data_IF_757751521463
#
_entry.id   IF_757751521463
#
_cell.length_a   1.000
_cell.length_b   1.000
_cell.length_c   1.000
_cell.angle_alpha   90.00
_cell.angle_beta   90.00
_cell.angle_gamma   90.00
#
_symmetry.space_group_name_H-M   'P 1'
#
loop_
_entity.id
_entity.type
_entity.pdbx_description
1 polymer ?
#
# COMPACT_ATOMS: atom_id res chain seq x y z
N UNK A 1 -7.77 25.16 20.15
CA UNK A 1 -6.30 24.91 21.14
C UNK A 1 -6.49 23.44 22.05
N UNK A 2 -5.62 23.05 22.05
CA UNK A 2 -4.75 22.40 23.28
C UNK A 2 -5.28 21.03 23.26
N UNK A 3 -4.41 19.85 22.97
CA UNK A 3 -3.80 19.64 24.34
C UNK A 3 -4.60 20.05 25.56
N UNK A 4 -6.16 19.28 25.40
CA UNK A 4 -6.84 18.60 26.39
C UNK A 4 -6.78 18.07 27.84
N UNK A 5 -5.97 17.65 28.23
CA UNK A 5 -5.29 16.70 29.76
C UNK A 5 -7.06 16.95 30.30
N UNK A 6 -7.55 16.13 31.09
CA UNK A 6 -6.65 14.92 31.28
C UNK A 6 -7.36 13.49 31.07
N UNK A 7 -6.45 12.43 30.55
CA UNK A 7 -6.55 11.43 30.31
C UNK A 7 -8.31 10.91 29.51
N UNK A 8 -8.56 10.44 28.24
CA UNK A 8 -9.34 8.84 28.30
C UNK A 8 -8.14 7.85 27.60
N UNK A 9 -7.57 6.85 28.18
CA UNK A 9 -7.59 5.75 27.39
C UNK A 9 -8.49 5.32 26.33
N UNK A 10 -7.73 5.37 25.26
CA UNK A 10 -7.93 5.43 23.57
C UNK A 10 -7.21 5.77 22.49
N UNK A 11 -6.57 5.12 21.77
CA UNK A 11 -6.21 5.95 20.37
C UNK A 11 -7.29 5.93 19.54
N UNK A 12 -8.11 7.10 19.45
CA UNK A 12 -8.93 8.07 18.58
C UNK A 12 -8.62 8.37 17.26
N UNK A 13 -9.14 7.53 16.07
CA UNK A 13 -8.97 8.31 14.91
C UNK A 13 -10.07 8.99 14.54
N UNK A 14 -9.46 10.15 14.54
CA UNK A 14 -10.76 11.47 13.87
C UNK A 14 -11.00 11.18 12.43
N UNK A 15 -11.84 10.85 11.91
CA UNK A 15 -12.19 11.59 10.22
C UNK A 15 -13.06 12.68 10.38
N UNK A 16 -12.57 13.73 9.59
CA UNK A 16 -13.69 14.91 10.03
C UNK A 16 -12.96 15.21 7.85
N UNK A 17 -14.25 14.92 7.13
CA UNK A 17 -14.68 15.72 5.88
C UNK A 17 -15.29 17.28 5.62
N UNK A 18 -14.24 18.04 5.65
CA UNK A 18 -14.52 18.90 4.92
C UNK A 18 -13.75 19.63 4.08
N UNK A 19 -14.61 19.86 2.66
CA UNK A 19 -14.43 20.96 1.50
C UNK A 19 -13.30 21.70 1.42
N UNK A 20 -12.42 21.60 -0.07
CA UNK A 20 -11.60 22.77 -0.98
C UNK A 20 -10.45 22.62 -0.74
N UNK A 21 -9.83 22.32 -1.60
CA UNK A 21 -8.28 22.28 -2.04
C UNK A 21 -7.22 22.58 -1.31
N UNK A 22 -7.16 21.65 -0.10
CA UNK A 22 -6.00 21.50 0.61
C UNK A 22 -5.16 20.20 0.23
N UNK A 23 -3.93 19.59 0.04
CA UNK A 23 -3.13 18.95 -0.18
C UNK A 23 -3.48 18.11 1.51
N UNK A 24 -3.94 16.94 0.82
CA UNK A 24 -3.48 15.61 2.19
C UNK A 24 -2.38 15.43 3.01
N UNK A 25 -2.16 16.64 4.13
CA UNK A 25 -1.24 16.07 5.24
C UNK A 25 -2.02 15.28 6.27
N UNK A 26 -1.75 14.09 6.14
CA UNK A 26 -1.41 13.46 7.64
C UNK A 26 -1.01 13.89 8.57
N UNK A 27 -1.68 14.32 9.79
CA UNK A 27 -1.29 14.88 10.53
C UNK A 27 -1.36 13.63 11.43
N UNK A 28 -0.08 13.79 12.30
CA UNK A 28 0.13 12.72 13.50
C UNK A 28 0.22 14.12 14.90
N UNK A 29 -0.73 13.84 15.41
CA UNK A 29 -0.39 15.22 17.32
C UNK A 29 0.26 14.33 17.77
N UNK A 30 1.56 14.53 18.02
CA UNK A 30 2.52 13.87 19.25
C UNK A 30 2.57 15.01 19.96
N UNK A 31 2.47 15.06 21.51
CA UNK A 31 3.22 15.24 22.63
C UNK A 31 4.60 15.37 23.22
N UNK A 32 4.88 15.81 23.09
CA UNK A 32 7.13 16.62 23.14
C UNK A 32 6.51 16.56 24.62
N UNK A 33 7.57 15.78 25.05
CA UNK A 33 8.07 15.66 26.41
C UNK A 33 8.04 17.43 27.70
N UNK A 34 8.26 18.58 26.62
CA UNK A 34 7.71 19.50 27.34
C UNK A 34 5.82 20.70 26.89
N UNK A 35 4.94 19.31 26.55
CA UNK A 35 3.72 19.52 26.29
C UNK A 35 3.16 20.30 25.57
N UNK A 36 4.37 20.41 24.71
CA UNK A 36 3.71 21.04 23.43
C UNK A 36 3.20 20.44 21.80
N UNK A 37 1.98 20.34 21.97
CA UNK A 37 1.30 19.35 20.83
C UNK A 37 1.97 20.02 19.24
N UNK A 38 2.74 18.82 18.58
CA UNK A 38 3.71 19.02 17.39
C UNK A 38 3.23 18.41 16.46
N UNK A 39 2.23 19.33 15.81
CA UNK A 39 1.84 17.91 14.19
C UNK A 39 2.73 17.45 13.29
N UNK A 40 3.43 16.22 13.20
CA UNK A 40 4.40 15.57 12.33
C UNK A 40 3.32 15.93 11.28
N UNK A 41 3.78 16.95 10.05
CA UNK A 41 3.19 16.74 8.39
C UNK A 41 3.50 15.69 7.69
N UNK A 42 2.68 14.49 7.18
CA UNK A 42 3.34 13.48 6.62
C UNK A 42 3.33 14.03 5.22
N UNK A 43 4.12 14.62 4.24
CA UNK A 43 4.12 14.74 2.93
C UNK A 43 4.04 13.60 1.99
N UNK A 44 2.67 13.45 1.82
CA UNK A 44 2.77 12.24 0.48
C UNK A 44 3.38 12.81 -1.07
N UNK A 45 4.12 12.48 -1.43
CA UNK A 45 4.44 13.17 -2.95
C UNK A 45 3.59 11.89 -3.62
N UNK A 46 2.62 12.76 -4.41
CA UNK A 46 1.89 11.91 -5.27
C UNK A 46 3.07 11.27 -6.29
N UNK A 47 3.06 10.41 -6.77
CA UNK A 47 3.38 9.54 -7.50
C UNK A 47 2.32 9.30 -8.97
N UNK A 48 1.05 9.49 -8.88
CA UNK A 48 0.46 9.39 -9.81
C UNK A 48 -0.21 10.84 -10.92
N UNK A 49 0.10 11.00 -11.72
CA UNK A 49 0.42 11.93 -12.14
C UNK A 49 -1.29 12.29 -12.73
N UNK A 50 -1.91 13.60 -11.99
CA UNK A 50 -3.54 14.21 -12.28
C UNK A 50 -4.21 13.11 -11.66
N UNK A 51 -3.67 12.22 -10.73
CA UNK A 51 -4.10 11.48 -9.80
C UNK A 51 -5.24 11.68 -8.48
N UNK A 52 -6.40 11.53 -8.14
CA UNK A 52 -6.60 12.02 -6.89
C UNK A 52 -6.91 10.97 -5.84
N UNK A 53 -6.36 11.44 -4.26
CA UNK A 53 -6.20 10.40 -3.09
C UNK A 53 -7.42 9.02 -3.36
N UNK A 54 -7.06 7.81 -2.85
CA UNK A 54 -8.21 6.81 -2.85
C UNK A 54 -7.83 6.35 -2.20
N UNK A 55 -8.73 5.31 -1.54
CA UNK A 55 -8.89 4.37 -0.40
C UNK A 55 -8.80 2.96 -0.65
N UNK A 56 -8.22 1.95 0.03
CA UNK A 56 -7.75 0.29 -0.16
C UNK A 56 -10.20 0.26 -0.33
N UNK A 57 -10.61 0.44 0.28
CA UNK A 57 -12.15 0.35 0.51
C UNK A 57 -12.49 0.61 -0.88
N UNK A 58 -12.27 1.67 -1.37
CA UNK A 58 -12.46 2.12 -2.86
C UNK A 58 -12.45 0.94 -4.00
N UNK A 59 -10.92 0.46 -4.04
CA UNK A 59 -10.61 -0.54 -4.52
C UNK A 59 -9.48 -1.37 -3.89
N UNK A 60 -10.77 -2.67 -3.87
CA UNK A 60 -10.27 -3.90 -2.41
C UNK A 60 -9.51 -4.74 -2.83
N UNK A 61 -9.39 -4.66 -4.65
CA UNK A 61 -8.25 -5.72 -5.27
C UNK A 61 -6.70 -5.46 -5.36
N UNK A 62 -6.73 -3.98 -5.00
CA UNK A 62 -5.51 -3.96 -5.26
C UNK A 62 -4.45 -4.24 -4.23
N UNK A 63 -3.04 -4.87 -4.59
CA UNK A 63 -2.18 -5.82 -3.83
C UNK A 63 -0.89 -4.68 -4.41
N UNK A 64 0.06 -4.66 -3.36
CA UNK A 64 1.54 -4.30 -3.11
C UNK A 64 2.04 -5.56 -3.04
N UNK A 65 3.44 -5.60 -4.34
CA UNK A 65 4.33 -6.26 -4.63
C UNK A 65 5.06 -5.86 -4.27
N UNK A 66 5.69 -6.76 -3.23
CA UNK A 66 7.51 -6.31 -2.76
C UNK A 66 7.89 -7.53 -3.42
N UNK A 67 9.11 -7.82 -3.86
CA UNK A 67 9.68 -8.19 -4.79
C UNK A 67 11.59 -7.70 -4.37
N UNK A 68 12.43 -8.34 -3.26
CA UNK A 68 13.27 -7.48 -2.71
C UNK A 68 13.19 -6.75 -2.13
N UNK A 69 13.89 -5.30 -3.01
CA UNK A 69 13.87 -3.79 -2.70
C UNK A 69 12.87 -3.10 -3.43
N UNK A 70 12.37 -4.20 -4.40
CA UNK A 70 11.61 -3.30 -6.03
C UNK A 70 9.66 -3.64 -5.33
N UNK A 71 9.01 -2.42 -5.49
CA UNK A 71 7.44 -2.34 -5.33
C UNK A 71 6.98 -2.25 -6.30
N UNK A 72 6.02 -3.17 -6.69
CA UNK A 72 5.56 -2.96 -7.83
C UNK A 72 3.75 -3.27 -7.57
N UNK A 73 2.51 -2.86 -7.90
CA UNK A 73 1.35 -3.08 -8.33
C UNK A 73 1.03 -4.39 -8.94
N UNK A 74 -0.40 -4.52 -8.23
CA UNK A 74 -0.63 -6.17 -8.64
C UNK A 74 -2.23 -6.06 -8.19
N UNK A 75 -3.08 -6.49 -8.86
CA UNK A 75 -4.03 -7.19 -8.49
C UNK A 75 -4.91 -8.47 -8.36
N UNK A 76 -5.82 -8.61 -7.57
CA UNK A 76 -6.45 -9.98 -7.25
C UNK A 76 -7.77 -10.01 -7.78
N UNK A 77 -7.48 -11.21 -8.79
CA UNK A 77 -8.47 -11.72 -9.73
C UNK A 77 -9.27 -13.00 -9.09
N UNK A 78 -8.77 -13.70 -8.31
CA UNK A 78 -9.40 -14.75 -7.85
C UNK A 78 -9.19 -14.97 -6.10
N UNK A 79 -9.40 -15.77 -5.32
CA UNK A 79 -9.34 -15.92 -4.36
C UNK A 79 -7.65 -16.58 -3.80
N UNK A 80 -7.19 -17.31 -5.56
CA UNK A 80 -6.02 -18.09 -5.16
C UNK A 80 -4.95 -17.21 -5.96
N UNK A 81 -5.33 -16.51 -6.75
CA UNK A 81 -4.49 -15.54 -8.05
C UNK A 81 -4.75 -13.94 -7.59
N UNK A 82 -3.33 -13.14 -8.06
CA UNK A 82 -3.02 -12.30 -7.89
C UNK A 82 -2.07 -12.13 -9.82
N UNK A 83 -2.83 -11.30 -10.12
CA UNK A 83 -2.30 -10.76 -11.30
C UNK A 83 -1.38 -9.02 -11.31
N UNK A 84 0.53 -9.58 -12.17
CA UNK A 84 0.52 -8.38 -12.18
C UNK A 84 1.20 -8.68 -13.50
N UNK A 85 2.60 -7.92 -13.87
CA UNK A 85 3.47 -7.50 -14.78
C UNK A 85 4.68 -8.48 -14.66
N UNK A 86 4.95 -9.26 -15.87
CA UNK A 86 5.86 -10.48 -15.40
C UNK A 86 7.70 -9.65 -15.43
N UNK A 87 7.78 -7.67 -15.83
CA UNK A 87 9.11 -7.91 -15.23
C UNK A 87 8.89 -7.38 -13.74
N UNK A 88 7.79 -7.55 -13.08
CA UNK A 88 7.82 -7.32 -11.76
C UNK A 88 8.06 -8.36 -10.87
N UNK A 89 8.41 -9.44 -11.27
CA UNK A 89 8.73 -11.21 -11.18
C UNK A 89 9.80 -11.04 -11.36
N UNK A 90 10.98 -10.48 -12.92
CA UNK A 90 12.25 -10.37 -12.46
C UNK A 90 12.29 -11.51 -13.85
N UNK A 91 11.08 -12.11 -14.22
CA UNK A 91 11.63 -13.71 -15.24
C UNK A 91 11.99 -14.76 -14.33
N UNK A 92 11.56 -15.10 -13.25
CA UNK A 92 11.84 -16.13 -12.74
C UNK A 92 12.32 -15.92 -11.24
N UNK A 93 11.46 -15.08 -10.65
CA UNK A 93 12.72 -15.04 -8.73
C UNK A 93 11.70 -15.99 -8.43
N UNK A 94 12.11 -16.52 -7.16
CA UNK A 94 12.02 -17.27 -6.32
C UNK A 94 10.67 -16.91 -5.70
N UNK A 95 9.11 -17.69 -5.25
CA UNK A 95 8.04 -17.54 -4.83
C UNK A 95 8.19 -16.72 -2.76
N UNK A 96 9.71 -17.15 -2.63
CA UNK A 96 9.93 -16.95 -1.46
C UNK A 96 10.36 -15.36 -1.29
N UNK A 97 11.43 -14.51 -2.53
CA UNK A 97 11.51 -13.67 -3.27
C UNK A 97 10.09 -12.49 -2.96
N UNK A 98 9.18 -13.22 -2.96
CA UNK A 98 7.71 -12.51 -3.36
C UNK A 98 6.76 -12.21 -2.42
N UNK A 99 6.52 -10.75 -1.94
CA UNK A 99 5.78 -10.91 -0.70
C UNK A 99 4.40 -9.99 -1.30
N UNK A 100 2.96 -10.31 -0.97
CA UNK A 100 1.82 -9.79 -0.98
C UNK A 100 1.39 -8.98 -0.29
N UNK A 101 0.98 -7.60 0.17
CA UNK A 101 0.89 -6.54 0.75
C UNK A 101 -0.55 -6.24 0.12
N UNK A 102 -1.83 -6.79 1.47
CA UNK A 102 -3.40 -5.84 0.59
C UNK A 102 -4.01 -5.38 2.03
N UNK A 103 -4.99 -4.55 1.94
CA UNK A 103 -5.66 -3.79 2.88
C UNK A 103 -4.97 -2.45 3.52
N UNK A 104 -4.20 -2.03 2.77
CA UNK A 104 -3.75 -0.68 3.42
C UNK A 104 -3.59 0.70 2.17
N UNK A 105 -4.27 1.60 2.66
CA UNK A 105 -4.21 2.77 1.64
C UNK A 105 -3.20 3.42 1.27
N UNK A 106 -1.83 2.82 2.30
CA UNK A 106 -1.14 3.81 2.46
C UNK A 106 0.36 2.76 1.80
N UNK A 107 0.98 3.24 0.73
CA UNK A 107 2.39 2.11 0.63
C UNK A 107 3.16 2.39 1.53
N UNK A 108 3.42 2.71 2.77
CA UNK A 108 4.22 2.74 3.92
C UNK A 108 4.04 2.11 4.80
N UNK A 109 2.67 1.87 5.00
CA UNK A 109 2.02 1.14 6.23
C UNK A 109 1.22 -0.65 5.51
N UNK A 110 1.73 -0.98 7.01
CA UNK A 110 1.65 -2.26 6.67
C UNK A 110 0.37 -3.05 6.61
N UNK A 111 -0.17 -3.36 5.77
CA UNK A 111 -1.38 -4.31 5.47
C UNK A 111 -1.11 -6.08 6.41
N UNK A 112 -2.01 -6.72 5.49
CA UNK A 112 -2.39 -8.17 5.79
C UNK A 112 -1.09 -9.18 4.03
N UNK A 113 -0.54 -9.30 5.07
CA UNK A 113 0.94 -9.95 4.09
C UNK A 113 0.23 -11.39 3.78
N UNK A 114 0.57 -11.88 2.52
CA UNK A 114 0.69 -13.06 2.10
C UNK A 114 2.03 -13.69 1.33
N UNK A 115 2.08 -15.25 1.45
CA UNK A 115 2.85 -15.26 0.72
C UNK A 115 2.74 -16.29 -0.59
N UNK A 116 3.86 -16.07 -1.39
CA UNK A 116 3.33 -17.11 -2.72
C UNK A 116 4.06 -17.85 -2.99
N UNK A 117 2.90 -18.69 -3.50
CA UNK A 117 3.32 -20.51 -3.87
C UNK A 117 3.98 -20.94 -5.29
N UNK A 118 3.48 -19.62 -5.99
CA UNK A 118 4.35 -20.53 -7.52
C UNK A 118 4.19 -18.89 -8.59
N UNK A 119 5.21 -18.76 -9.09
CA UNK A 119 5.49 -17.50 -10.01
C UNK A 119 5.01 -18.17 -11.45
N UNK A 120 3.72 -17.47 -11.94
CA UNK A 120 3.22 -18.13 -13.71
C UNK A 120 3.77 -16.87 -14.41
N UNK A 121 4.90 -16.65 -14.82
CA UNK A 121 5.24 -15.48 -16.07
C UNK A 121 4.37 -16.37 -17.52
N UNK A 122 4.05 -15.53 -18.10
CA UNK A 122 3.87 -15.77 -19.67
C UNK A 122 5.08 -16.09 -20.54
N UNK A 123 4.53 -18.08 -20.76
CA UNK A 123 5.84 -18.44 -21.53
C UNK A 123 6.30 -17.91 -22.61
N UNK A 124 5.80 -17.53 -23.15
CA UNK A 124 6.56 -16.07 -24.13
C UNK A 124 7.14 -14.74 -23.85
N UNK A 125 7.05 -14.36 -22.56
CA UNK A 125 7.86 -13.28 -21.93
C UNK A 125 9.01 -12.78 -22.62
N UNK A 126 9.00 -11.89 -23.11
CA UNK A 126 9.70 -11.14 -23.56
C UNK A 126 9.66 -9.39 -23.91
N UNK A 127 10.64 -8.77 -22.95
CA UNK A 127 10.04 -7.48 -22.62
C UNK A 127 10.34 -6.41 -23.96
N UNK A 128 9.18 -5.90 -24.04
CA UNK A 128 7.98 -5.59 -23.28
C UNK A 128 6.40 -6.51 -23.87
N UNK A 129 6.41 -7.54 -24.91
CA UNK A 129 5.86 -8.40 -24.95
C UNK A 129 5.32 -9.43 -24.26
N UNK A 130 4.53 -9.96 -23.81
CA UNK A 130 3.98 -10.64 -23.16
C UNK A 130 4.35 -10.23 -21.96
N UNK A 131 3.94 -9.50 -21.31
CA UNK A 131 4.86 -8.67 -19.71
C UNK A 131 3.43 -8.99 -18.55
N UNK A 132 3.24 -10.39 -18.66
CA UNK A 132 2.02 -10.53 -17.91
C UNK A 132 1.86 -11.90 -17.11
N UNK A 133 2.01 -11.96 -15.25
CA UNK A 133 2.03 -12.76 -14.60
C UNK A 133 1.46 -13.23 -13.70
N UNK A 134 1.07 -14.49 -13.86
CA UNK A 134 -0.08 -14.62 -12.65
C UNK A 134 0.90 -15.79 -11.38
N UNK A 135 0.67 -14.71 -10.39
CA UNK A 135 1.11 -15.16 -8.98
C UNK A 135 0.28 -16.47 -7.93
N UNK A 136 0.48 -17.46 -7.79
CA UNK A 136 -0.74 -17.94 -7.40
C UNK A 136 -0.41 -18.12 -5.75
N UNK A 137 -1.38 -17.90 -4.48
CA UNK A 137 -1.00 -17.53 -3.59
C UNK A 137 -1.21 -18.44 -2.49
N UNK A 138 -0.62 -18.68 -1.08
CA UNK A 138 -0.82 -19.54 -0.11
C UNK A 138 -1.15 -19.39 0.71
N UNK A 139 -2.59 -19.64 0.94
CA UNK A 139 -4.14 -19.44 1.51
C UNK A 139 -3.58 -20.08 3.31
#
# INVERSE_FOLDING_TARGET
MLCSGPFPSSLGFRHETSTFYHHHHHQLDFVDDDGLCTGATFKISPKIINGVPTSIARFPFMVQLVVGPSVCAAIIISESYVLTAAHCTGGGQSPEDILLEVGTSYWQEHGVRHTVRNVIDHSDYNFPNNDISLLEVSL
#
